data_IF_314481308110
#
_entry.id   IF_314481308110
#
_cell.length_a   1.000
_cell.length_b   1.000
_cell.length_c   1.000
_cell.angle_alpha   90.00
_cell.angle_beta   90.00
_cell.angle_gamma   90.00
#
_symmetry.space_group_name_H-M   'P 1'
#
loop_
_entity.id
_entity.type
_entity.pdbx_description
1 polymer ?
#
# COMPACT_ATOMS: atom_id res chain seq x y z
N UNK A 1 7.31 6.98 20.54
CA UNK A 1 7.38 5.50 20.02
C UNK A 1 7.20 5.83 18.12
N UNK A 2 7.39 5.34 17.49
CA UNK A 2 7.48 5.67 16.49
C UNK A 2 6.22 6.01 15.32
N UNK A 3 4.96 4.49 16.22
CA UNK A 3 3.94 4.67 15.25
C UNK A 3 3.56 5.79 15.66
N UNK A 4 2.86 6.39 17.06
CA UNK A 4 2.47 7.73 17.46
C UNK A 4 3.04 8.44 16.52
N UNK A 5 3.88 8.81 16.54
CA UNK A 5 4.28 9.84 15.66
C UNK A 5 3.73 10.23 14.40
N UNK A 6 4.02 8.99 13.93
CA UNK A 6 3.47 8.26 12.22
C UNK A 6 2.41 9.13 11.87
N UNK A 7 1.46 8.09 12.93
CA UNK A 7 0.05 8.64 12.59
C UNK A 7 -0.65 9.69 12.56
N UNK A 8 0.17 10.59 13.55
CA UNK A 8 -0.27 12.00 13.53
C UNK A 8 0.22 12.78 12.74
N UNK A 9 1.20 12.48 11.91
CA UNK A 9 1.56 13.54 10.69
C UNK A 9 1.08 12.84 9.71
N UNK A 10 0.18 11.49 9.54
CA UNK A 10 -0.16 10.93 8.60
C UNK A 10 -1.65 11.64 8.32
N UNK A 11 -2.05 12.09 9.77
CA UNK A 11 -3.76 12.39 9.76
C UNK A 11 -3.48 14.14 9.44
N UNK A 12 -2.57 15.03 10.00
CA UNK A 12 -2.13 16.42 9.43
C UNK A 12 -1.98 16.45 7.97
N UNK A 13 -1.50 15.73 7.92
CA UNK A 13 -1.54 15.71 6.18
C UNK A 13 -2.58 15.06 5.02
N UNK A 14 -3.98 14.89 6.19
CA UNK A 14 -5.40 14.10 5.50
C UNK A 14 -4.69 12.89 4.69
N UNK A 15 -3.87 12.10 5.31
CA UNK A 15 -3.84 10.83 4.49
C UNK A 15 -4.32 10.02 5.99
N UNK A 16 -5.27 8.97 5.11
CA UNK A 16 -6.10 8.69 6.22
C UNK A 16 -5.36 6.94 6.78
N UNK A 17 -6.05 6.83 7.92
CA UNK A 17 -4.53 5.77 8.79
C UNK A 17 -5.41 5.10 10.38
N UNK A 18 -5.58 4.85 10.95
CA UNK A 18 -5.37 4.48 12.34
C UNK A 18 -5.11 5.50 12.65
N UNK A 19 -5.92 6.09 13.33
CA UNK A 19 -5.55 7.00 14.60
C UNK A 19 -4.82 6.79 15.77
N UNK A 20 -3.65 7.31 16.35
CA UNK A 20 -3.30 7.11 17.55
C UNK A 20 -4.34 7.51 18.86
N UNK A 21 -4.36 6.90 19.46
CA UNK A 21 -5.64 6.94 20.39
C UNK A 21 -4.56 7.46 21.77
N UNK A 22 -4.15 6.54 21.98
CA UNK A 22 -3.06 6.47 23.37
C UNK A 22 -1.88 6.11 22.84
N UNK A 23 -0.61 6.52 23.97
CA UNK A 23 0.71 6.05 23.65
C UNK A 23 1.15 5.61 25.67
N UNK A 24 1.62 4.58 25.68
CA UNK A 24 2.10 4.34 27.00
C UNK A 24 3.64 3.84 27.08
N UNK A 25 4.41 4.39 27.77
CA UNK A 25 6.00 3.96 27.80
C UNK A 25 5.74 2.88 29.09
N UNK A 26 6.38 1.76 29.21
CA UNK A 26 6.97 0.72 30.23
C UNK A 26 8.24 0.46 30.90
N UNK A 27 8.36 1.14 31.58
CA UNK A 27 9.84 0.86 32.59
C UNK A 27 10.31 2.18 32.81
N UNK A 28 11.53 2.24 33.53
CA UNK A 28 11.65 3.23 33.75
C UNK A 28 12.19 4.14 32.56
N UNK A 29 11.88 5.73 32.56
CA UNK A 29 12.37 6.33 31.38
C UNK A 29 14.00 6.17 31.26
N UNK A 30 14.17 6.17 29.91
CA UNK A 30 15.84 6.25 29.27
C UNK A 30 16.31 5.10 29.99
N UNK A 31 15.55 4.20 30.33
CA UNK A 31 16.58 2.77 30.72
C UNK A 31 16.83 1.75 29.91
N UNK A 32 17.51 1.28 29.49
CA UNK A 32 17.90 0.06 28.33
C UNK A 32 16.32 -0.67 28.68
N UNK A 33 15.49 -1.00 27.48
CA UNK A 33 14.78 -2.00 27.75
C UNK A 33 13.56 -1.31 27.64
N UNK A 34 13.08 -0.17 27.53
CA UNK A 34 11.87 0.82 27.28
C UNK A 34 11.07 0.11 26.55
N UNK A 35 9.82 -0.60 26.36
CA UNK A 35 8.86 -1.06 25.99
C UNK A 35 8.19 0.24 25.91
N UNK A 36 7.37 0.60 24.49
CA UNK A 36 6.06 1.10 24.83
C UNK A 36 5.02 0.31 23.77
N UNK A 37 3.72 1.03 24.19
CA UNK A 37 2.02 0.22 23.84
C UNK A 37 1.91 1.62 23.00
N UNK A 38 1.24 1.53 21.91
CA UNK A 38 0.50 2.39 21.05
C UNK A 38 -1.02 1.91 20.99
N UNK A 39 -1.71 2.50 20.89
CA UNK A 39 -3.37 2.53 21.22
C UNK A 39 -3.89 2.75 19.69
N UNK A 40 -4.52 2.02 18.72
CA UNK A 40 -4.25 3.00 17.20
C UNK A 40 -6.18 2.43 17.78
N UNK A 41 -6.91 3.09 16.40
CA UNK A 41 -8.34 3.79 16.60
C UNK A 41 -8.50 2.13 15.71
N UNK A 42 -9.44 1.49 15.93
CA UNK A 42 -10.20 0.16 15.37
C UNK A 42 -11.07 1.32 14.23
N UNK A 43 -10.36 0.73 13.02
CA UNK A 43 -11.02 0.83 11.97
C UNK A 43 -12.61 0.33 11.69
N UNK A 44 -13.32 -0.68 12.55
CA UNK A 44 -14.87 -0.71 12.57
C UNK A 44 -15.73 -0.81 11.26
N UNK A 45 -16.24 -2.22 10.91
CA UNK A 45 -16.76 -2.52 9.63
C UNK A 45 -15.65 -2.11 8.73
N UNK A 46 -14.60 -1.47 8.33
CA UNK A 46 -13.96 -1.35 7.34
C UNK A 46 -13.10 -3.05 7.41
N UNK A 47 -12.97 -3.08 5.63
CA UNK A 47 -12.56 -4.60 5.40
C UNK A 47 -11.25 -4.16 5.28
N UNK A 48 -10.68 -5.12 5.24
CA UNK A 48 -8.97 -5.65 5.06
C UNK A 48 -8.80 -5.90 3.63
N UNK A 49 -8.41 -5.33 2.57
CA UNK A 49 -7.88 -6.16 1.50
C UNK A 49 -7.05 -6.93 1.27
N UNK A 50 -6.75 -7.73 2.21
CA UNK A 50 -6.62 -9.31 2.54
C UNK A 50 -7.44 -9.98 2.46
N UNK A 51 -8.53 -9.70 3.31
CA UNK A 51 -9.48 -10.37 3.10
C UNK A 51 -10.62 -10.34 1.60
N UNK A 52 -10.33 -11.49 0.75
CA UNK A 52 -10.95 -11.02 -0.39
C UNK A 52 -12.42 -11.69 0.00
N UNK A 53 -12.76 -12.52 0.73
CA UNK A 53 -14.04 -12.80 0.84
C UNK A 53 -15.07 -11.70 1.85
N UNK A 54 -14.32 -10.99 2.23
CA UNK A 54 -14.95 -9.71 2.86
C UNK A 54 -16.50 -9.33 2.47
N UNK A 55 -18.14 -9.44 2.67
CA UNK A 55 -18.53 -8.77 1.83
C UNK A 55 -18.77 -7.09 0.85
N UNK A 56 -18.36 -6.43 2.11
CA UNK A 56 -18.15 -5.11 1.46
C UNK A 56 -16.83 -5.06 0.55
N UNK A 57 -16.25 -5.92 0.62
CA UNK A 57 -14.88 -6.00 -0.85
C UNK A 57 -15.43 -6.74 -2.16
N UNK A 58 -16.26 -7.67 -1.74
CA UNK A 58 -16.61 -8.18 -2.60
C UNK A 58 -18.18 -7.08 -3.63
N UNK A 59 -18.75 -6.51 -2.80
CA UNK A 59 -20.00 -5.39 -3.54
C UNK A 59 -18.69 -4.49 -3.87
N UNK A 60 -17.04 -4.20 -3.80
CA UNK A 60 -16.59 -3.15 -4.22
C UNK A 60 -15.94 -3.76 -6.16
N UNK A 61 -16.73 -2.45 -6.87
CA UNK A 61 -15.97 -2.84 -8.00
C UNK A 61 -14.72 -2.67 -8.48
N UNK A 62 -13.70 -3.77 -9.27
CA UNK A 62 -12.50 -3.91 -9.46
C UNK A 62 -11.74 -2.79 -10.22
N UNK A 63 -12.72 -1.70 -10.47
CA UNK A 63 -12.11 -0.58 -11.30
C UNK A 63 -12.04 0.39 -10.13
N UNK A 64 -13.22 0.69 -9.55
CA UNK A 64 -12.93 1.29 -8.31
C UNK A 64 -11.72 1.46 -7.31
N UNK A 65 -11.96 -0.19 -7.05
CA UNK A 65 -10.53 -0.62 -6.15
C UNK A 65 -9.12 -0.44 -7.24
N UNK A 66 -8.69 -0.33 -7.94
CA UNK A 66 -7.73 0.07 -9.09
C UNK A 66 -7.31 1.06 -8.86
N UNK A 67 -8.51 2.84 -8.88
CA UNK A 67 -8.41 3.75 -8.58
C UNK A 67 -7.84 4.58 -7.47
N UNK A 68 -8.28 3.63 -6.18
CA UNK A 68 -8.27 4.14 -4.88
C UNK A 68 -6.88 3.61 -4.82
N UNK A 69 -6.55 2.31 -4.83
CA UNK A 69 -5.12 2.03 -4.70
C UNK A 69 -4.03 2.76 -5.47
N UNK A 70 -4.06 3.46 -6.72
CA UNK A 70 -3.33 4.17 -7.36
C UNK A 70 -3.07 5.90 -6.53
N UNK A 71 -4.76 5.95 -6.35
CA UNK A 71 -4.09 7.67 -5.85
C UNK A 71 -3.79 7.41 -4.24
N UNK A 72 -3.78 6.52 -3.47
CA UNK A 72 -3.36 6.14 -2.03
C UNK A 72 -1.54 6.28 -2.14
N UNK A 73 -1.38 5.05 -3.41
CA UNK A 73 0.23 5.25 -3.87
C UNK A 73 0.90 7.07 -4.29
N UNK A 74 -0.33 7.73 -5.29
CA UNK A 74 0.18 8.56 -5.27
C UNK A 74 0.39 9.80 -4.30
N UNK A 75 -0.53 9.63 -3.21
CA UNK A 75 -0.59 10.26 -1.92
C UNK A 75 0.42 10.17 -1.48
N UNK A 76 0.44 8.70 -0.89
CA UNK A 76 1.60 8.32 -0.36
C UNK A 76 3.16 8.84 -1.28
N UNK A 77 3.69 8.98 -2.18
CA UNK A 77 4.50 9.11 -2.51
C UNK A 77 5.22 10.36 -3.22
N UNK A 78 4.01 11.25 -3.42
CA UNK A 78 4.10 12.31 -3.86
C UNK A 78 4.61 13.37 -2.37
N UNK A 79 4.52 12.43 -1.56
CA UNK A 79 4.44 13.63 -0.23
C UNK A 79 5.75 12.55 0.63
N UNK A 80 5.93 11.80 0.14
CA UNK A 80 7.66 11.29 0.26
C UNK A 80 6.92 10.21 1.37
N UNK A 81 6.41 9.55 1.57
CA UNK A 81 5.89 8.64 2.59
C UNK A 81 5.97 7.37 2.11
N UNK A 82 7.08 6.55 2.73
CA UNK A 82 7.50 5.57 2.58
C UNK A 82 7.13 4.43 3.27
N UNK A 83 6.47 3.60 3.72
CA UNK A 83 5.13 2.77 4.18
C UNK A 83 6.05 1.98 5.53
N UNK A 84 7.19 1.34 4.07
CA UNK A 84 8.33 0.78 4.90
C UNK A 84 7.76 -0.87 4.92
N UNK A 85 6.20 -1.41 4.71
CA UNK A 85 5.77 -2.96 4.64
C UNK A 85 4.04 -2.32 4.22
N UNK A 86 4.12 -2.09 2.81
CA UNK A 86 2.85 -1.78 2.57
C UNK A 86 2.13 -3.30 1.50
N UNK A 87 1.64 -3.66 2.16
CA UNK A 87 1.04 -4.92 2.30
C UNK A 87 -0.74 -4.78 2.20
N UNK A 88 -1.66 -5.38 1.55
CA UNK A 88 -2.77 -6.16 1.60
C UNK A 88 -3.55 -5.96 3.08
N UNK A 89 -2.67 -6.70 3.90
CA UNK A 89 -3.16 -6.51 5.46
C UNK A 89 -2.70 -5.53 5.83
N UNK A 90 -2.48 -4.58 5.10
CA UNK A 90 -2.03 -3.17 6.03
C UNK A 90 -2.92 -1.86 5.21
N UNK A 91 -3.90 -2.77 4.45
CA UNK A 91 -4.75 -1.23 3.96
C UNK A 91 -6.07 -1.93 3.88
N UNK A 92 -6.97 -1.00 4.78
CA UNK A 92 -8.34 -0.95 4.99
C UNK A 92 -9.04 -0.24 3.76
N UNK A 93 -10.00 -0.79 3.42
CA UNK A 93 -11.00 -0.22 2.65
C UNK A 93 -12.22 0.54 3.45
N UNK A 94 -12.43 1.74 3.83
CA UNK A 94 -13.45 2.27 4.85
C UNK A 94 -14.14 2.96 4.11
N UNK A 95 -16.00 3.15 5.04
CA UNK A 95 -16.52 3.83 3.75
C UNK A 95 -17.77 2.98 2.65
N UNK A 96 -17.55 1.82 3.01
CA UNK A 96 -18.07 1.13 1.89
C UNK A 96 -19.41 0.78 2.39
N UNK A 97 -20.28 2.15 1.31
CA UNK A 97 -22.02 1.68 1.38
C UNK A 97 -22.47 0.38 0.76
N UNK A 98 -24.02 0.24 0.95
CA UNK A 98 -24.72 -0.76 0.40
C UNK A 98 -24.59 -0.86 -0.78
N UNK A 99 -24.13 0.62 -1.78
CA UNK A 99 -24.05 0.53 -3.21
C UNK A 99 -22.85 -0.35 -3.68
N UNK A 100 -21.67 -0.46 -2.43
CA UNK A 100 -20.72 -0.87 -3.17
C UNK A 100 -18.97 0.13 -3.10
N UNK A 101 -20.06 1.70 -2.77
CA UNK A 101 -18.80 2.56 -2.91
C UNK A 101 -18.14 2.44 -1.88
N UNK A 102 -16.88 1.96 -1.81
CA UNK A 102 -15.60 2.63 -1.22
C UNK A 102 -14.93 3.97 -1.39
N UNK A 103 -15.38 5.10 -0.22
CA UNK A 103 -14.85 6.03 -0.90
C UNK A 103 -13.83 6.75 -0.60
N UNK A 104 -12.98 5.66 0.09
CA UNK A 104 -11.12 6.08 1.09
C UNK A 104 -11.10 4.38 1.24
N UNK A 105 -8.91 4.47 1.45
CA UNK A 105 -8.62 3.60 1.93
C UNK A 105 -8.00 4.52 3.11
N UNK A 106 -7.81 3.53 4.04
CA UNK A 106 -6.73 3.35 5.32
C UNK A 106 -5.87 2.81 5.80
N UNK A 107 -4.44 3.25 5.97
CA UNK A 107 -3.43 2.24 6.38
C UNK A 107 -3.65 2.25 8.24
N UNK A 108 -2.96 0.77 8.25
CA UNK A 108 -2.80 0.53 9.72
C UNK A 108 -0.94 0.13 9.76
N UNK A 109 -0.73 -0.56 10.96
CA UNK A 109 0.99 -1.10 11.37
C UNK A 109 1.65 0.20 10.29
N UNK A 110 1.83 1.18 11.57
CA UNK A 110 2.46 2.65 11.35
C UNK A 110 4.12 2.61 11.64
N UNK A 111 4.67 1.42 12.02
CA UNK A 111 5.78 0.94 12.83
C UNK A 111 7.18 1.64 11.73
N UNK A 112 6.72 0.49 10.77
CA UNK A 112 7.38 1.35 9.48
C UNK A 112 7.57 2.08 8.52
N UNK A 113 7.32 3.05 9.10
CA UNK A 113 6.58 4.25 8.13
C UNK A 113 8.14 5.12 8.45
N UNK A 114 8.36 6.15 7.52
CA UNK A 114 9.31 6.75 7.17
C UNK A 114 9.12 7.96 6.29
N UNK A 115 9.12 9.39 6.60
CA UNK A 115 9.01 10.35 5.94
C UNK A 115 10.20 11.16 5.55
N UNK A 116 10.44 11.44 4.04
CA UNK A 116 11.55 11.93 2.82
C UNK A 116 10.75 12.59 2.66
N UNK A 117 12.17 13.91 2.14
CA UNK A 117 11.94 14.97 0.93
C UNK A 117 10.99 14.26 -0.19
N UNK A 118 12.15 12.97 -0.57
CA UNK A 118 11.42 12.94 -1.67
C UNK A 118 11.89 11.08 -2.06
N UNK A 119 10.78 9.59 -2.23
CA UNK A 119 10.94 8.59 -2.42
C UNK A 119 11.72 8.70 -3.77
N UNK A 120 12.96 7.64 -3.62
CA UNK A 120 13.72 7.74 -4.82
C UNK A 120 12.69 6.21 -5.57
N UNK A 121 13.17 6.22 -6.33
CA UNK A 121 12.36 5.14 -7.56
C UNK A 121 12.30 3.43 -6.92
N UNK A 122 13.53 3.41 -6.35
CA UNK A 122 13.85 2.09 -5.92
C UNK A 122 12.91 1.54 -4.82
N UNK A 123 12.25 2.97 -4.03
CA UNK A 123 11.47 2.62 -2.73
C UNK A 123 10.17 2.43 -3.29
N UNK A 124 9.62 3.79 -4.29
CA UNK A 124 8.50 3.13 -4.97
C UNK A 124 8.03 1.79 -6.05
N UNK A 125 9.27 1.38 -6.33
CA UNK A 125 8.82 0.09 -7.17
C UNK A 125 8.54 -0.98 -6.29
N UNK A 126 9.91 -0.90 -4.84
CA UNK A 126 9.50 -1.65 -4.48
C UNK A 126 7.68 -2.27 -3.30
N UNK A 127 7.58 -0.59 -2.92
CA UNK A 127 5.93 -0.80 -2.29
C UNK A 127 5.07 -0.71 -3.35
N UNK A 128 5.05 -0.88 -4.40
CA UNK A 128 4.11 -1.22 -5.82
C UNK A 128 4.09 -2.73 -5.65
N UNK A 129 5.63 -3.48 -5.65
CA UNK A 129 5.45 -4.70 -5.31
C UNK A 129 5.25 -5.67 -4.45
N UNK A 130 5.07 -5.13 -3.03
CA UNK A 130 4.71 -5.43 -1.75
C UNK A 130 3.13 -5.31 -1.84
N UNK A 131 2.43 -4.72 -2.44
CA UNK A 131 0.92 -4.10 -2.56
C UNK A 131 0.11 -5.23 -3.39
N UNK A 132 1.33 -5.10 -4.80
CA UNK A 132 0.61 -5.88 -5.54
C UNK A 132 0.94 -7.60 -5.34
N UNK A 133 2.02 -8.24 -4.96
CA UNK A 133 1.95 -9.40 -4.19
C UNK A 133 0.84 -9.75 -3.47
N UNK A 134 1.15 -8.94 -2.62
CA UNK A 134 -0.22 -9.45 -1.50
C UNK A 134 -1.72 -9.37 -1.85
N UNK A 135 -1.76 -8.31 -2.60
CA UNK A 135 -3.30 -8.21 -3.25
C UNK A 135 -3.43 -9.97 -3.89
N UNK A 136 -4.85 -10.42 -3.71
CA UNK A 136 -5.51 -11.30 -4.22
C UNK A 136 -5.67 -11.22 -5.53
N UNK A 137 -5.04 -12.62 -6.65
CA UNK A 137 -5.68 -12.22 -7.89
C UNK A 137 -7.17 -12.54 -8.66
N UNK A 138 -8.28 -13.02 -7.51
CA UNK A 138 -9.54 -12.63 -7.59
C UNK A 138 -9.88 -11.33 -6.77
N UNK A 139 -9.29 -10.43 -6.61
CA UNK A 139 -9.85 -8.89 -5.99
C UNK A 139 -9.35 -8.35 -7.26
N UNK A 140 -8.34 -8.58 -7.95
CA UNK A 140 -7.88 -7.24 -9.11
C UNK A 140 -6.98 -8.27 -10.05
N UNK A 141 -7.92 -8.20 -11.48
CA UNK A 141 -7.38 -8.83 -12.79
C UNK A 141 -5.86 -7.84 -13.50
N UNK A 142 -4.91 -8.81 -13.84
CA UNK A 142 -4.18 -7.96 -14.53
C UNK A 142 -4.26 -6.84 -15.31
N UNK A 143 -4.95 -6.75 -16.17
CA UNK A 143 -5.19 -6.19 -16.90
C UNK A 143 -5.74 -4.59 -16.12
N UNK A 144 -6.32 -4.65 -14.95
CA UNK A 144 -6.17 -3.77 -13.70
C UNK A 144 -5.39 -2.92 -13.22
N UNK A 145 -4.30 -4.02 -12.56
CA UNK A 145 -2.81 -4.02 -11.89
C UNK A 145 -2.22 -2.85 -13.13
N UNK A 146 -2.35 -3.45 -14.39
CA UNK A 146 -1.70 -2.68 -15.31
C UNK A 146 -2.14 -1.10 -15.58
N UNK A 147 -3.19 -1.00 -15.65
CA UNK A 147 -3.92 0.05 -15.95
C UNK A 147 -3.70 0.92 -14.65
N UNK A 148 -4.03 0.73 -13.24
CA UNK A 148 -3.44 1.51 -12.25
C UNK A 148 -2.11 1.81 -12.14
N UNK A 149 -0.76 0.89 -12.36
CA UNK A 149 0.33 1.36 -12.50
C UNK A 149 0.76 2.71 -13.81
N UNK A 150 -0.08 2.48 -14.48
CA UNK A 150 -0.24 3.35 -15.67
C UNK A 150 -0.46 5.02 -15.44
N UNK A 151 -1.65 4.94 -14.94
CA UNK A 151 -2.29 6.40 -14.20
C UNK A 151 -1.20 6.26 -13.57
N UNK A 152 -0.62 5.67 -12.39
CA UNK A 152 0.24 6.24 -11.43
C UNK A 152 1.42 6.66 -11.98
N UNK A 153 2.28 5.82 -12.86
CA UNK A 153 3.42 6.18 -13.47
C UNK A 153 3.19 7.52 -14.66
N UNK A 154 2.28 7.52 -14.93
CA UNK A 154 1.96 8.92 -15.63
C UNK A 154 2.10 10.09 -15.09
N UNK A 155 1.46 10.03 -13.57
CA UNK A 155 1.09 11.26 -12.44
C UNK A 155 2.29 11.10 -11.57
N UNK A 156 3.10 10.41 -11.71
CA UNK A 156 4.40 10.32 -10.80
C UNK A 156 5.62 9.73 -11.73
N UNK A 157 6.20 10.67 -12.65
CA UNK A 157 7.17 9.56 -13.57
C UNK A 157 8.78 9.06 -13.03
N UNK A 158 8.70 7.96 -13.61
CA UNK A 158 10.00 6.93 -12.99
C UNK A 158 11.10 8.31 -13.65
N UNK A 159 12.47 7.98 -13.57
CA UNK A 159 13.40 8.21 -14.11
C UNK A 159 14.13 7.56 -15.14
N UNK A 160 13.34 6.05 -14.71
CA UNK A 160 13.75 5.41 -16.15
C UNK A 160 12.27 4.86 -17.10
N UNK A 161 12.58 4.57 -18.15
CA UNK A 161 10.97 4.12 -18.69
C UNK A 161 10.23 3.41 -17.85
N UNK A 162 8.86 3.79 -17.94
CA UNK A 162 7.71 2.97 -17.36
C UNK A 162 7.43 1.96 -17.58
N UNK A 163 7.99 1.43 -19.06
CA UNK A 163 7.92 0.02 -18.87
C UNK A 163 9.27 -1.07 -17.86
N UNK A 164 10.37 -0.22 -18.12
CA UNK A 164 11.22 -1.13 -17.14
C UNK A 164 11.16 -1.05 -15.78
N UNK A 165 10.26 -0.16 -15.00
CA UNK A 165 10.02 0.10 -14.09
C UNK A 165 8.68 -1.07 -13.85
N UNK A 166 7.58 -1.27 -14.64
CA UNK A 166 6.52 -1.81 -14.55
C UNK A 166 7.46 -3.54 -14.01
N UNK A 167 8.11 -3.78 -15.87
CA UNK A 167 8.86 -5.13 -15.42
C UNK A 167 9.63 -5.40 -14.07
N UNK A 168 9.75 -4.19 -12.93
CA UNK A 168 10.61 -4.84 -12.00
C UNK A 168 9.74 -4.49 -10.99
N UNK A 169 8.66 -4.02 -11.08
CA UNK A 169 7.24 -4.24 -9.91
C UNK A 169 6.59 -5.90 -10.12
N UNK A 170 6.65 -5.86 -11.40
CA UNK A 170 6.22 -7.38 -11.76
C UNK A 170 7.40 -8.65 -11.23
N UNK A 171 8.42 -8.28 -11.56
CA UNK A 171 9.79 -9.54 -11.24
C UNK A 171 9.52 -9.46 -9.72
N UNK A 172 10.05 -8.36 -8.91
CA UNK A 172 9.90 -8.29 -7.54
C UNK A 172 8.53 -8.54 -6.55
N UNK A 173 7.28 -8.68 -8.05
CA UNK A 173 5.83 -9.29 -6.98
C UNK A 173 6.13 -10.43 -6.95
N UNK A 174 6.69 -10.71 -8.22
CA UNK A 174 6.80 -12.39 -8.02
C UNK A 174 7.61 -13.41 -7.59
N UNK A 175 8.63 -12.91 -7.25
CA UNK A 175 10.04 -13.01 -6.45
C UNK A 175 9.12 -13.66 -4.90
N UNK A 176 8.10 -12.53 -4.52
CA UNK A 176 7.38 -12.56 -2.89
C UNK A 176 6.82 -14.01 -3.12
N UNK A 177 6.42 -14.17 -4.07
CA UNK A 177 5.67 -15.85 -3.74
C UNK A 177 4.51 -15.59 -2.90
N UNK A 178 3.76 -14.34 -2.92
CA UNK A 178 2.16 -14.24 -2.19
C UNK A 178 0.71 -14.77 -2.70
N UNK A 179 0.76 -13.80 -2.73
CA UNK A 179 -1.48 -13.98 -3.36
C UNK A 179 -1.65 -14.14 -4.44
N UNK A 180 -1.09 -12.86 -5.40
CA UNK A 180 -1.12 -12.77 -6.32
C UNK A 180 0.52 -13.92 -7.64
N UNK A 181 -0.42 -14.39 -8.46
CA UNK A 181 0.74 -15.34 -9.27
C UNK A 181 1.11 -14.93 -10.09
N UNK A 182 0.74 -13.70 -11.09
CA UNK A 182 0.86 -12.98 -12.27
C UNK A 182 0.94 -13.44 -13.76
N UNK A 183 0.12 -15.36 -13.55
CA UNK A 183 0.06 -16.09 -14.56
C UNK A 183 -0.72 -15.56 -15.97
N UNK A 184 -1.29 -14.46 -15.74
CA UNK A 184 -2.03 -14.07 -16.83
C UNK A 184 -1.38 -12.31 -16.97
N UNK A 185 -0.09 -12.05 -16.26
CA UNK A 185 0.49 -11.42 -17.05
C UNK A 185 1.66 -10.86 -17.60
N UNK A 186 1.30 -10.10 -19.30
CA UNK A 186 2.02 -10.15 -20.11
C UNK A 186 3.72 -9.79 -20.15
N UNK A 187 3.90 -9.01 -18.87
CA UNK A 187 4.81 -8.18 -18.33
C UNK A 187 5.71 -9.75 -17.61
N UNK A 188 5.02 -10.50 -17.22
CA UNK A 188 5.79 -11.49 -16.27
C UNK A 188 6.57 -12.59 -17.34
N UNK A 189 6.24 -12.73 -18.97
CA UNK A 189 6.28 -13.71 -19.83
C UNK A 189 7.70 -12.92 -20.91
N UNK A 190 7.99 -11.56 -20.48
CA UNK A 190 8.88 -10.92 -21.14
C UNK A 190 10.93 -11.62 -20.48
N UNK A 191 11.37 -12.25 -21.01
CA UNK A 191 12.88 -12.67 -20.57
C UNK A 191 13.35 -11.31 -20.74
N UNK A 192 14.16 -11.09 -19.65
CA UNK A 192 15.41 -9.63 -19.49
C UNK A 192 16.24 -9.34 -20.53
N UNK A 193 15.47 -8.34 -21.33
CA UNK A 193 16.48 -7.62 -22.43
C UNK A 193 17.71 -7.60 -21.34
N UNK A 194 18.78 -8.04 -21.94
CA UNK A 194 20.11 -7.85 -21.62
C UNK A 194 20.64 -6.48 -21.84
N UNK A 195 20.93 -6.01 -20.78
CA UNK A 195 21.58 -4.77 -20.99
C UNK A 195 22.74 -4.25 -22.09
N UNK A 196 23.10 -3.65 -22.88
CA UNK A 196 24.07 -3.45 -23.84
C UNK A 196 25.65 -3.55 -22.93
#
# INVERSE_FOLDING_TARGET
>A
PLAWIAGHVLAARGIAAARPLAWIELGARGGAGARSIVLLEDLGGAACLEDAAHPALAALAPERLADALASLLLVLHRRGVDHGDLQASHVFATGVGADGAATRLALIDLEGLRFRRRLSDARRVRALAELNASLADERLADALRRTAFECYARALPFSTSRERALREVVRLSRARRHRWRGDGCADAASPSLASP
#
